data_IF_373703404779
#
_entry.id   IF_373703404779
#
_cell.length_a   1.000
_cell.length_b   1.000
_cell.length_c   1.000
_cell.angle_alpha   90.00
_cell.angle_beta   90.00
_cell.angle_gamma   90.00
#
_symmetry.space_group_name_H-M   'P 1'
#
loop_
_entity.id
_entity.type
_entity.pdbx_description
1 polymer ?
#
# COMPACT_ATOMS: atom_id res chain seq x y z
N UNK A 1 -23.90 14.86 -9.76
CA UNK A 1 -23.27 16.17 -8.82
C UNK A 1 -23.08 17.77 -9.07
N UNK A 2 -23.45 18.12 -7.29
CA UNK A 2 -23.41 19.79 -7.86
C UNK A 2 -21.80 19.93 -8.25
N UNK A 3 -21.64 21.33 -8.80
CA UNK A 3 -20.43 21.85 -9.40
C UNK A 3 -19.94 22.45 -8.02
N UNK A 4 -20.38 22.87 -7.02
CA UNK A 4 -20.51 22.94 -5.93
C UNK A 4 -19.49 22.20 -5.05
N UNK A 5 -20.00 21.25 -4.75
CA UNK A 5 -19.86 19.83 -4.32
C UNK A 5 -18.31 19.61 -4.63
N UNK A 6 -17.97 19.43 -6.54
CA UNK A 6 -17.03 19.15 -7.17
C UNK A 6 -15.75 20.27 -7.37
N UNK A 7 -16.03 21.27 -6.95
CA UNK A 7 -15.08 22.46 -6.87
C UNK A 7 -14.60 21.93 -4.78
N UNK A 8 -15.67 21.96 -4.42
CA UNK A 8 -14.94 22.00 -2.71
C UNK A 8 -13.66 20.69 -2.20
N UNK A 9 -14.77 19.55 -3.35
CA UNK A 9 -13.74 18.62 -3.07
C UNK A 9 -12.15 18.80 -3.61
N UNK A 10 -11.82 19.41 -4.53
CA UNK A 10 -11.28 20.05 -5.74
C UNK A 10 -10.25 20.65 -4.78
N UNK A 11 -10.72 21.66 -4.12
CA UNK A 11 -9.80 22.53 -3.42
C UNK A 11 -9.33 22.48 -1.94
N UNK A 12 -10.28 21.10 -1.17
CA UNK A 12 -9.55 20.28 -0.18
C UNK A 12 -8.17 19.68 -0.25
N UNK A 13 -8.47 18.80 -1.90
CA UNK A 13 -7.42 18.13 -2.18
C UNK A 13 -5.82 18.52 -2.38
N UNK A 14 -6.70 20.33 -3.49
CA UNK A 14 -5.03 21.03 -3.58
C UNK A 14 -4.71 21.34 -2.27
N UNK A 15 -4.97 22.20 -1.48
CA UNK A 15 -5.08 22.10 0.00
C UNK A 15 -4.12 21.32 1.22
N UNK A 16 -4.44 20.08 1.17
CA UNK A 16 -4.59 19.60 1.93
C UNK A 16 -3.47 17.72 1.03
N UNK A 17 -3.34 17.66 0.28
CA UNK A 17 -2.34 16.87 -0.19
C UNK A 17 -1.01 16.46 0.14
N UNK A 18 -0.69 17.97 -0.32
CA UNK A 18 0.53 18.18 -0.19
C UNK A 18 0.86 18.50 1.53
N UNK A 19 0.25 18.73 2.10
CA UNK A 19 0.55 18.41 3.37
C UNK A 19 0.12 16.80 4.49
N UNK A 20 -0.44 16.65 4.07
CA UNK A 20 -1.02 14.54 4.53
C UNK A 20 -0.54 13.49 3.78
N UNK A 21 -0.31 13.52 2.55
CA UNK A 21 0.34 12.96 1.85
C UNK A 21 1.71 12.86 1.54
N UNK A 22 2.55 12.82 2.06
CA UNK A 22 4.04 13.08 1.84
C UNK A 22 5.06 12.06 2.04
N UNK A 23 5.16 11.15 1.02
CA UNK A 23 6.17 10.18 1.52
C UNK A 23 7.43 10.79 1.67
N UNK A 24 8.30 9.92 1.89
CA UNK A 24 9.52 10.27 2.57
C UNK A 24 10.48 10.53 1.27
N UNK A 25 11.06 11.72 1.17
CA UNK A 25 12.20 12.13 -0.25
C UNK A 25 13.63 11.98 0.26
N UNK A 26 13.87 11.45 1.54
CA UNK A 26 15.19 11.73 2.07
C UNK A 26 15.02 10.16 3.02
N UNK A 27 16.18 9.61 2.94
CA UNK A 27 16.74 8.24 3.20
C UNK A 27 16.62 8.02 4.68
N UNK A 28 16.56 8.73 5.51
CA UNK A 28 16.24 9.29 6.94
C UNK A 28 15.08 8.99 7.29
N UNK A 29 13.96 9.57 6.83
CA UNK A 29 12.87 9.49 6.77
C UNK A 29 11.70 8.01 6.52
N UNK A 30 12.76 7.53 5.40
CA UNK A 30 12.54 5.66 5.42
C UNK A 30 12.87 4.89 6.51
N UNK A 31 14.27 5.09 6.94
CA UNK A 31 14.70 4.56 8.14
C UNK A 31 13.96 4.83 8.85
N UNK A 32 13.47 6.09 9.89
CA UNK A 32 12.58 6.07 10.42
C UNK A 32 11.43 5.18 10.41
N UNK A 33 10.78 5.47 9.80
CA UNK A 33 9.37 4.15 9.43
C UNK A 33 9.86 2.88 9.54
N UNK A 34 10.93 2.54 8.56
CA UNK A 34 11.47 0.73 8.97
C UNK A 34 11.42 0.77 10.50
N UNK A 35 12.47 1.70 12.05
CA UNK A 35 12.15 2.18 12.92
C UNK A 35 11.18 1.42 13.77
N UNK A 36 9.80 2.63 13.40
CA UNK A 36 8.74 2.24 13.92
C UNK A 36 7.93 0.93 13.50
N UNK A 37 7.98 0.36 12.16
CA UNK A 37 7.62 -1.00 12.18
C UNK A 37 8.34 -2.03 13.07
N UNK A 38 9.42 -1.92 13.11
CA UNK A 38 10.40 -3.37 13.77
C UNK A 38 9.99 -2.83 15.14
N UNK A 39 9.65 -1.84 16.14
CA UNK A 39 9.39 -1.50 17.57
C UNK A 39 8.15 -1.32 17.91
N UNK A 40 6.86 -1.41 16.51
CA UNK A 40 5.58 -1.54 17.06
C UNK A 40 4.37 -2.43 16.33
N UNK A 41 5.83 -3.61 15.21
CA UNK A 41 4.64 -4.08 14.60
C UNK A 41 5.88 -5.89 14.68
N UNK A 42 7.32 -5.69 15.22
CA UNK A 42 8.31 -6.59 15.44
C UNK A 42 9.04 -6.83 13.67
N UNK A 43 8.57 -6.17 12.95
CA UNK A 43 9.02 -6.40 11.34
C UNK A 43 10.31 -5.47 11.22
N UNK A 44 11.45 -5.89 11.05
CA UNK A 44 12.87 -5.27 10.67
C UNK A 44 12.57 -4.51 9.14
N UNK A 45 13.05 -3.45 8.76
CA UNK A 45 13.52 -2.82 7.66
C UNK A 45 11.34 -2.59 6.28
N UNK A 46 10.77 -2.98 7.47
CA UNK A 46 9.31 -2.73 6.53
C UNK A 46 9.34 -0.54 6.40
N UNK A 47 9.33 -0.67 5.13
CA UNK A 47 8.82 0.69 5.28
C UNK A 47 7.42 1.19 4.51
N UNK A 48 6.87 0.60 4.67
CA UNK A 48 5.45 0.23 4.21
C UNK A 48 4.11 -0.54 4.33
N UNK A 49 3.30 -1.19 4.71
CA UNK A 49 2.22 -2.17 4.04
C UNK A 49 1.46 -1.20 3.26
N UNK A 50 1.26 -2.43 2.17
CA UNK A 50 0.43 -1.70 0.60
C UNK A 50 -0.86 -2.90 0.88
N UNK A 51 -1.97 -2.23 0.50
CA UNK A 51 -3.23 -2.76 0.06
C UNK A 51 -4.41 -2.17 -0.83
N UNK A 52 -4.95 -3.35 -1.33
CA UNK A 52 -6.38 -2.62 -2.25
C UNK A 52 -7.39 -2.51 -1.29
N UNK A 53 -8.01 -1.61 -1.52
CA UNK A 53 -9.66 -0.85 -0.47
C UNK A 53 -10.46 -0.89 -2.29
N UNK A 54 -11.84 -2.08 -1.71
CA UNK A 54 -13.16 -1.53 -2.76
C UNK A 54 -13.94 -0.50 -1.73
N UNK A 55 -13.91 0.43 -3.03
CA UNK A 55 -14.99 1.60 -2.51
C UNK A 55 -16.27 1.78 -3.68
N UNK A 56 -17.19 1.24 -2.64
CA UNK A 56 -18.82 1.24 -3.31
C UNK A 56 -19.19 2.52 -4.40
N UNK A 57 -19.38 2.34 -5.22
CA UNK A 57 -19.99 3.50 -6.15
C UNK A 57 -21.48 3.29 -7.31
N UNK A 58 -22.05 4.42 -6.98
CA UNK A 58 -23.10 3.77 -8.07
C UNK A 58 -22.78 3.78 -9.79
N UNK A 59 -23.39 2.73 -10.29
CA UNK A 59 -22.75 1.86 -11.50
C UNK A 59 -23.36 3.47 -12.02
N UNK A 60 -21.88 3.85 -13.34
CA UNK A 60 -21.93 4.96 -14.38
C UNK A 60 -23.02 4.09 -15.69
N UNK A 61 -23.69 5.00 -16.34
CA UNK A 61 -24.47 4.45 -16.79
C UNK A 61 -23.50 3.99 -18.45
N UNK A 62 -22.59 4.54 -18.67
CA UNK A 62 -22.04 3.75 -20.00
C UNK A 62 -21.06 2.90 -20.00
N UNK A 63 -20.27 2.28 -18.18
CA UNK A 63 -19.43 1.59 -18.32
C UNK A 63 -19.17 0.73 -16.96
N UNK A 64 -20.46 0.03 -16.61
CA UNK A 64 -20.86 -0.48 -15.42
C UNK A 64 -19.97 -1.17 -15.47
N UNK A 65 -19.98 -2.91 -16.29
CA UNK A 65 -19.00 -3.93 -15.96
C UNK A 65 -17.44 -3.62 -15.70
N UNK A 66 -16.91 -2.49 -16.66
CA UNK A 66 -15.49 -2.38 -15.85
C UNK A 66 -15.57 -2.00 -14.52
N UNK A 67 -16.82 -1.28 -13.83
CA UNK A 67 -16.59 -1.22 -12.35
C UNK A 67 -17.36 -2.08 -10.84
N UNK A 68 -17.55 -3.49 -12.13
CA UNK A 68 -18.28 -4.47 -11.37
C UNK A 68 -17.46 -5.67 -10.35
N UNK A 69 -17.47 -5.59 -9.40
CA UNK A 69 -16.62 -6.60 -8.83
C UNK A 69 -16.80 -8.32 -8.45
N UNK A 70 -16.14 -8.82 -7.96
CA UNK A 70 -16.37 -10.27 -7.88
C UNK A 70 -17.28 -10.29 -6.54
N UNK A 71 -17.12 -9.12 -5.66
CA UNK A 71 -18.44 -8.93 -4.48
C UNK A 71 -19.74 -8.92 -4.99
N UNK A 72 -19.97 -8.51 -6.30
CA UNK A 72 -21.48 -8.31 -6.88
C UNK A 72 -21.65 -6.77 -6.71
N UNK A 73 -21.05 -6.11 -6.44
CA UNK A 73 -21.22 -4.83 -6.33
C UNK A 73 -20.64 -3.53 -7.32
N UNK A 74 -20.85 -1.98 -7.39
CA UNK A 74 -19.94 -1.28 -8.20
C UNK A 74 -18.76 -1.02 -7.10
N UNK A 75 -17.58 -1.02 -7.80
CA UNK A 75 -16.87 -0.24 -6.89
C UNK A 75 -15.39 0.49 -7.64
N UNK A 76 -14.93 1.33 -6.97
CA UNK A 76 -13.23 1.63 -7.48
C UNK A 76 -12.43 1.11 -6.43
N UNK A 77 -10.99 0.99 -7.20
CA UNK A 77 -10.01 0.65 -6.53
C UNK A 77 -9.24 1.76 -5.45
N UNK A 78 -9.29 1.80 -4.59
CA UNK A 78 -8.49 2.56 -3.56
C UNK A 78 -7.07 1.78 -3.05
N UNK A 79 -6.13 2.14 -4.08
CA UNK A 79 -4.77 1.17 -3.61
C UNK A 79 -4.21 2.18 -3.00
N UNK A 80 -3.68 1.47 -1.22
CA UNK A 80 -2.33 2.36 -0.71
C UNK A 80 -1.40 2.00 -0.05
N UNK A 81 -0.46 2.68 0.36
CA UNK A 81 0.44 2.32 1.46
C UNK A 81 0.59 3.45 2.39
N UNK A 82 0.99 2.38 3.70
CA UNK A 82 0.58 3.30 5.37
C UNK A 82 1.92 2.83 5.68
N UNK A 83 2.49 3.81 6.84
CA UNK A 83 3.57 4.04 7.89
C UNK A 83 2.85 2.92 8.95
N UNK A 84 3.65 2.82 10.23
CA UNK A 84 3.32 2.07 11.37
C UNK A 84 2.35 2.43 12.06
N UNK A 85 1.67 3.56 11.97
CA UNK A 85 1.19 4.09 12.48
C UNK A 85 0.09 4.64 11.97
N UNK A 86 -0.46 4.20 10.74
CA UNK A 86 -1.84 4.22 9.97
C UNK A 86 -2.00 5.66 9.21
N UNK A 87 -0.93 6.31 9.08
CA UNK A 87 -1.12 7.36 7.94
C UNK A 87 -0.20 6.99 6.97
N UNK A 88 -1.15 7.08 6.01
CA UNK A 88 -1.46 6.93 4.24
C UNK A 88 0.03 7.53 4.20
N UNK A 89 1.30 7.32 3.10
CA UNK A 89 1.80 7.75 2.67
C UNK A 89 1.90 8.22 0.88
N UNK A 90 1.76 6.54 0.31
CA UNK A 90 1.05 6.97 -0.92
C UNK A 90 -0.16 6.45 -0.87
N UNK A 91 -1.38 7.10 -1.83
CA UNK A 91 -2.70 6.78 -2.30
C UNK A 91 -2.67 6.84 -3.77
N UNK A 92 -3.13 5.70 -4.55
CA UNK A 92 -4.00 5.43 -6.07
C UNK A 92 -5.99 5.40 -5.76
N UNK A 93 -6.55 5.96 -6.57
CA UNK A 93 -7.29 6.20 -6.73
C UNK A 93 -7.81 5.83 -8.20
N UNK A 94 -9.02 5.03 -8.67
CA UNK A 94 -9.77 4.81 -9.87
C UNK A 94 -9.67 3.70 -10.84
N UNK A 95 -8.38 2.89 -10.17
CA UNK A 95 -8.41 1.54 -11.31
C UNK A 95 -9.62 0.66 -11.15
N UNK A 96 -9.62 0.17 -12.22
CA UNK A 96 -11.04 -1.02 -12.68
C UNK A 96 -11.14 -2.04 -11.99
N UNK A 97 -11.92 -2.48 -11.46
CA UNK A 97 -12.34 -3.84 -10.54
C UNK A 97 -11.95 -5.01 -11.60
N UNK A 98 -11.57 -5.17 -12.77
CA UNK A 98 -10.88 -6.20 -13.69
C UNK A 98 -9.76 -6.29 -13.74
N UNK A 99 -9.19 -5.42 -12.90
CA UNK A 99 -7.53 -5.42 -13.37
C UNK A 99 -7.24 -6.13 -11.45
N UNK A 100 -6.13 -6.80 -11.44
CA UNK A 100 -5.78 -7.65 -10.07
C UNK A 100 -4.59 -6.38 -9.66
N UNK A 101 -4.57 -6.46 -8.16
CA UNK A 101 -3.86 -5.32 -7.67
C UNK A 101 -2.59 -5.15 -7.97
N UNK A 102 -2.08 -6.82 -8.54
CA UNK A 102 -0.25 -6.42 -9.07
C UNK A 102 -0.24 -5.73 -10.27
N UNK A 103 -1.11 -5.61 -10.99
CA UNK A 103 -1.39 -4.85 -12.49
C UNK A 103 -1.60 -3.74 -12.22
N UNK A 104 -2.47 -2.89 -11.02
CA UNK A 104 -2.86 -1.78 -10.84
C UNK A 104 -1.29 -1.64 -10.28
N UNK A 105 -0.90 -1.92 -9.20
CA UNK A 105 0.47 -1.33 -8.83
C UNK A 105 1.37 -1.08 -9.69
N UNK A 106 1.81 -2.15 -11.03
CA UNK A 106 2.62 -1.69 -12.18
C UNK A 106 2.31 -0.61 -12.70
N UNK A 107 1.29 0.11 -12.52
CA UNK A 107 0.51 1.20 -13.72
C UNK A 107 0.32 2.44 -12.22
N UNK A 108 0.50 2.36 -11.05
CA UNK A 108 0.47 3.59 -10.22
C UNK A 108 2.07 4.16 -10.63
N UNK A 109 1.63 5.10 -10.13
CA UNK A 109 2.94 6.41 -10.37
C UNK A 109 4.43 5.85 -9.18
N UNK A 110 3.83 5.40 -8.25
CA UNK A 110 4.67 4.67 -7.21
C UNK A 110 5.09 3.42 -7.29
N UNK A 111 4.75 2.65 -7.64
CA UNK A 111 4.93 1.31 -8.08
C UNK A 111 5.51 1.30 -9.46
N UNK A 112 5.67 2.26 -10.42
CA UNK A 112 6.67 1.97 -11.81
C UNK A 112 7.73 3.03 -11.20
N UNK A 113 8.10 3.97 -10.18
CA UNK A 113 8.97 4.59 -9.66
C UNK A 113 10.01 3.79 -8.94
N UNK A 114 9.09 2.44 -8.09
CA UNK A 114 10.33 1.89 -7.55
C UNK A 114 10.50 0.66 -8.13
N UNK A 115 10.13 0.58 -9.31
CA UNK A 115 10.58 -0.32 -10.31
C UNK A 115 11.89 0.31 -11.35
N UNK A 116 11.06 1.48 -11.83
CA UNK A 116 12.68 1.73 -12.68
C UNK A 116 13.25 2.65 -11.96
N UNK A 117 13.73 3.40 -10.89
CA UNK A 117 14.45 4.15 -10.55
C UNK A 117 14.27 4.02 -8.59
N UNK A 118 14.74 3.07 -8.36
CA UNK A 118 14.42 2.87 -6.62
C UNK A 118 15.50 4.06 -5.79
N UNK A 119 16.29 4.71 -6.84
CA UNK A 119 17.03 5.68 -5.88
C UNK A 119 16.33 6.65 -6.46
N UNK A 120 15.13 7.09 -6.93
CA UNK A 120 14.69 8.24 -6.98
C UNK A 120 14.17 8.29 -5.78
N UNK A 121 13.51 8.02 -4.64
CA UNK A 121 13.05 7.90 -3.39
C UNK A 121 13.70 7.58 -2.31
N UNK A 122 15.23 7.58 -2.87
CA UNK A 122 16.20 7.72 -1.82
C UNK A 122 15.95 6.33 -0.30
N UNK A 123 15.78 5.38 -0.74
CA UNK A 123 15.24 4.43 -0.06
C UNK A 123 16.78 3.84 0.55
N UNK A 124 16.81 3.42 1.79
CA UNK A 124 18.19 3.06 2.55
C UNK A 124 18.85 2.03 1.64
N UNK A 125 19.97 2.42 1.67
CA UNK A 125 20.98 0.87 1.31
C UNK A 125 20.84 -0.61 2.06
N UNK A 126 20.89 -1.79 1.47
CA UNK A 126 20.75 -2.84 2.06
C UNK A 126 21.64 -3.02 3.74
N UNK A 127 20.94 -3.17 4.72
CA UNK A 127 21.52 -2.68 6.34
C UNK A 127 21.65 -4.65 7.03
N UNK A 128 22.32 -4.62 8.03
CA UNK A 128 22.53 -5.63 8.83
C UNK A 128 20.99 -5.75 9.64
N UNK A 129 20.62 -7.34 9.37
CA UNK A 129 19.54 -7.62 10.43
C UNK A 129 19.38 -9.15 10.95
N UNK A 130 20.31 -9.22 11.93
CA UNK A 130 20.02 -10.81 12.58
C UNK A 130 21.84 -11.43 11.64
N UNK A 131 22.82 -10.37 11.19
CA UNK A 131 24.00 -10.52 10.70
C UNK A 131 23.94 -10.77 8.97
N UNK A 132 22.73 -10.43 8.39
CA UNK A 132 22.43 -10.47 7.22
C UNK A 132 22.12 -8.92 6.49
N UNK A 133 22.62 -8.56 5.32
CA UNK A 133 22.19 -7.41 4.41
C UNK A 133 21.28 -7.90 4.12
N UNK A 134 20.05 -7.04 4.62
CA UNK A 134 18.67 -6.79 3.85
C UNK A 134 18.22 -6.05 2.94
N UNK A 135 17.27 -5.63 2.59
CA UNK A 135 16.46 -4.32 1.48
C UNK A 135 15.70 -4.22 2.49
N UNK A 136 15.42 -2.92 2.50
CA UNK A 136 13.95 -2.28 3.09
C UNK A 136 12.95 -2.45 2.00
N UNK A 137 11.78 -3.03 2.54
CA UNK A 137 10.51 -3.50 1.47
C UNK A 137 8.91 -2.64 1.79
N UNK A 138 8.51 -2.76 1.12
CA UNK A 138 7.01 -2.57 1.25
C UNK A 138 6.45 -4.35 1.56
N UNK A 139 5.49 -4.29 2.55
CA UNK A 139 4.76 -4.85 2.88
C UNK A 139 3.10 -5.52 1.82
N UNK A 140 3.03 -6.45 0.93
CA UNK A 140 1.65 -6.66 0.26
C UNK A 140 1.29 -8.29 0.70
N UNK A 141 -0.03 -8.46 0.36
CA UNK A 141 -0.53 -9.79 0.35
C UNK A 141 -0.09 -10.81 -0.53
N UNK A 142 -0.84 -11.69 -0.53
CA UNK A 142 -0.10 -12.53 -1.84
C UNK A 142 -0.53 -12.38 -3.08
N UNK A 143 -1.38 -11.95 -3.17
CA UNK A 143 -1.55 -11.43 -4.73
C UNK A 143 -0.54 -10.40 -5.55
N UNK A 144 0.47 -9.61 -4.13
CA UNK A 144 0.73 -8.50 -5.21
C UNK A 144 2.42 -9.63 -5.60
N UNK A 145 3.09 -9.16 -6.26
CA UNK A 145 4.32 -9.70 -7.10
C UNK A 145 5.46 -9.59 -6.35
N UNK A 146 6.33 -10.64 -6.04
CA UNK A 146 7.40 -10.25 -5.33
C UNK A 146 8.78 -9.62 -5.63
N UNK A 147 8.78 -8.64 -5.28
CA UNK A 147 10.37 -7.47 -5.92
C UNK A 147 11.22 -7.73 -4.85
N UNK A 148 12.05 -7.00 -5.17
CA UNK A 148 13.48 -6.64 -4.47
C UNK A 148 12.81 -5.71 -3.56
N UNK A 149 12.07 -4.73 -3.90
CA UNK A 149 11.31 -3.68 -2.83
C UNK A 149 10.16 -4.23 -2.37
N UNK A 150 9.17 -5.38 -2.73
CA UNK A 150 7.61 -5.78 -2.29
C UNK A 150 7.80 -7.04 -1.71
N UNK A 151 7.78 -7.34 -0.45
CA UNK A 151 7.57 -8.99 -0.03
C UNK A 151 6.44 -9.06 0.50
N UNK A 152 6.14 -10.40 0.25
CA UNK A 152 4.88 -10.92 0.65
C UNK A 152 5.36 -12.47 1.22
N UNK A 153 3.94 -12.63 1.40
CA UNK A 153 4.01 -14.22 2.66
C UNK A 153 4.30 -15.44 1.11
N UNK A 154 4.95 -16.42 1.91
CA UNK A 154 4.95 -17.98 1.27
C UNK A 154 3.51 -18.00 0.86
N UNK A 155 3.70 -18.78 -0.76
CA UNK A 155 2.28 -19.47 -0.32
C UNK A 155 1.40 -20.61 -0.62
N UNK A 156 0.49 -21.09 -0.38
CA UNK A 156 0.44 -22.23 -0.32
C UNK A 156 -0.41 -22.84 1.28
N UNK A 157 -0.81 -24.14 1.69
CA UNK A 157 -0.92 -24.73 2.38
C UNK A 157 -0.44 -25.35 3.43
N UNK A 158 0.79 -26.29 2.31
CA UNK A 158 1.62 -27.07 3.13
C UNK A 158 3.08 -26.36 3.23
N UNK A 159 2.80 -25.71 4.38
CA UNK A 159 3.87 -24.37 4.53
C UNK A 159 5.29 -25.08 5.64
N UNK A 160 6.44 -25.11 5.43
CA UNK A 160 6.95 -25.88 6.85
C UNK A 160 6.87 -25.06 8.27
N UNK A 161 7.73 -24.98 8.93
CA UNK A 161 7.42 -24.31 10.21
C UNK A 161 8.39 -23.13 10.07
N UNK A 162 9.51 -22.97 9.36
CA UNK A 162 9.97 -21.46 9.30
C UNK A 162 9.33 -20.46 8.37
N UNK A 163 8.63 -21.23 7.23
CA UNK A 163 7.94 -20.35 6.04
C UNK A 163 6.74 -20.29 7.21
N UNK A 164 5.73 -20.78 8.04
CA UNK A 164 4.31 -20.27 8.89
C UNK A 164 5.08 -19.26 10.01
N UNK A 165 6.38 -19.47 10.47
CA UNK A 165 6.67 -18.14 11.31
C UNK A 165 6.92 -16.89 10.77
N UNK A 166 7.94 -17.21 9.43
CA UNK A 166 7.48 -15.62 8.60
C UNK A 166 6.54 -15.49 8.25
N UNK A 167 5.79 -16.44 7.57
CA UNK A 167 4.35 -15.57 7.61
C UNK A 167 3.39 -14.64 8.30
N UNK A 168 3.55 -15.35 9.64
CA UNK A 168 2.58 -14.77 10.77
C UNK A 168 3.10 -13.32 11.05
N UNK A 169 4.72 -13.03 10.56
CA UNK A 169 5.31 -11.82 11.06
C UNK A 169 4.76 -10.66 10.02
N UNK A 170 4.90 -11.13 8.58
CA UNK A 170 4.05 -10.07 7.90
C UNK A 170 2.86 -9.57 7.55
N UNK A 171 1.73 -10.85 8.25
CA UNK A 171 0.72 -10.77 8.31
C UNK A 171 0.10 -10.30 9.72
N UNK A 172 1.22 -10.07 10.89
CA UNK A 172 0.59 -9.50 11.60
C UNK A 172 1.06 -7.46 11.39
N UNK A 173 2.02 -7.46 10.11
CA UNK A 173 2.22 -5.81 10.59
C UNK A 173 1.44 -4.97 9.28
N UNK A 174 0.58 -6.42 8.34
CA UNK A 174 -0.21 -5.79 7.36
C UNK A 174 -1.20 -5.32 7.74
N UNK A 175 -1.72 -6.16 9.44
CA UNK A 175 -3.01 -5.11 9.63
C UNK A 175 -2.85 -3.90 9.99
N UNK A 176 -1.71 -2.38 9.96
CA UNK A 176 -1.54 -1.35 9.94
C UNK A 176 -2.18 -0.73 8.76
N UNK A 177 -2.13 -1.33 7.47
CA UNK A 177 -3.15 -0.73 6.22
C UNK A 177 -4.85 -1.13 6.78
N UNK A 178 -4.78 -2.43 7.01
CA UNK A 178 -6.47 -3.07 7.07
C UNK A 178 -7.10 -1.97 8.25
N UNK A 179 -5.98 -1.84 9.42
CA UNK A 179 -6.38 -0.65 10.50
C UNK A 179 -6.88 0.27 9.69
N UNK A 180 -5.74 0.84 9.09
CA UNK A 180 -5.89 2.66 8.47
C UNK A 180 -7.18 2.64 7.70
N UNK A 181 -7.49 1.51 6.85
CA UNK A 181 -8.37 1.09 5.86
C UNK A 181 -9.64 1.05 6.49
N UNK A 182 -9.96 0.77 8.27
CA UNK A 182 -10.75 0.98 9.19
C UNK A 182 -11.43 2.16 9.79
N UNK A 183 -10.07 2.77 9.90
CA UNK A 183 -10.29 4.29 10.16
C UNK A 183 -10.80 5.31 9.04
N UNK A 184 -10.32 4.76 8.17
CA UNK A 184 -11.05 6.19 6.70
C UNK A 184 -12.32 5.46 6.68
N UNK A 185 -12.72 4.44 6.88
CA UNK A 185 -14.50 3.78 6.55
C UNK A 185 -15.17 4.25 8.01
N UNK A 186 -14.56 4.64 8.86
CA UNK A 186 -15.66 4.63 10.29
C UNK A 186 -16.08 6.23 10.05
N UNK A 187 -15.46 7.08 9.36
CA UNK A 187 -15.65 8.44 8.99
C UNK A 187 -16.83 8.55 8.11
#
# INVERSE_FOLDING_TARGET
MSNILRETIKAIWHALNKKYLIPPTETHGWIRIAEEFETEWNFPHCVGAIDGKHTNMECPEDDGSAYFNYKSFHSIVLQAVCDAKYCFTFVDIGAYVGIDDSRVLSETLYGTAFDEAPTKWNLPSPAPVEGQNLTFVLLGDAIFPLKPWLMKPFPGKNLDEPQRVFNFRPSRTRRSIEDAFGILSAK
#
